data_IF_724385080055
#
_entry.id   IF_724385080055
#
_cell.length_a   1.000
_cell.length_b   1.000
_cell.length_c   1.000
_cell.angle_alpha   90.00
_cell.angle_beta   90.00
_cell.angle_gamma   90.00
#
_symmetry.space_group_name_H-M   'P 1'
#
loop_
_entity.id
_entity.type
_entity.pdbx_description
1 polymer ?
#
# COMPACT_ATOMS: atom_id res chain seq x y z
N UNK A 1 26.36 6.73 -70.28
CA UNK A 1 26.81 5.62 -69.40
C UNK A 1 26.86 6.96 -68.26
N UNK A 2 25.87 6.41 -67.05
CA UNK A 2 25.84 6.97 -65.52
C UNK A 2 26.05 6.47 -64.65
N UNK A 3 26.80 6.54 -63.82
CA UNK A 3 27.72 5.28 -62.67
C UNK A 3 26.89 6.20 -61.32
N UNK A 4 26.24 5.06 -61.12
CA UNK A 4 25.51 5.35 -59.44
C UNK A 4 26.49 5.17 -58.90
N UNK A 5 27.37 5.79 -57.81
CA UNK A 5 27.55 5.59 -56.44
C UNK A 5 27.10 4.84 -55.12
N UNK A 6 26.83 3.71 -54.71
CA UNK A 6 25.83 3.76 -53.48
C UNK A 6 27.39 4.12 -52.35
N UNK A 7 26.63 4.48 -51.41
CA UNK A 7 27.22 5.15 -50.25
C UNK A 7 26.30 4.56 -49.27
N UNK A 8 27.22 3.22 -48.77
CA UNK A 8 26.69 2.68 -47.68
C UNK A 8 27.05 3.20 -46.64
N UNK A 9 26.51 3.81 -45.53
CA UNK A 9 26.16 4.55 -44.24
C UNK A 9 26.34 3.57 -43.18
N UNK A 10 27.69 3.11 -42.82
CA UNK A 10 27.61 2.39 -41.19
C UNK A 10 27.27 2.76 -40.72
N UNK A 11 26.12 2.58 -39.46
CA UNK A 11 26.02 3.25 -38.54
C UNK A 11 26.21 2.13 -37.42
N UNK A 12 27.37 2.67 -36.56
CA UNK A 12 28.18 1.94 -35.74
C UNK A 12 27.06 2.36 -34.38
N UNK A 13 26.72 1.80 -34.02
CA UNK A 13 25.53 1.44 -32.28
C UNK A 13 26.23 1.62 -31.67
N UNK A 14 26.71 3.11 -31.14
CA UNK A 14 27.68 2.85 -29.83
C UNK A 14 26.87 2.69 -28.54
N UNK A 15 27.26 1.61 -28.33
CA UNK A 15 26.83 0.72 -26.71
C UNK A 15 26.97 1.76 -26.23
N UNK A 16 25.83 2.41 -25.28
CA UNK A 16 26.32 3.12 -23.97
C UNK A 16 27.14 2.06 -22.95
N UNK A 17 28.21 2.61 -22.30
CA UNK A 17 28.59 1.87 -21.10
C UNK A 17 27.23 1.48 -20.24
N UNK A 18 27.35 0.23 -19.73
CA UNK A 18 26.42 -0.01 -18.72
C UNK A 18 27.69 0.56 -17.35
N UNK A 19 27.18 1.69 -17.00
CA UNK A 19 27.52 2.18 -15.43
C UNK A 19 27.03 0.92 -14.70
N UNK A 20 27.79 0.95 -14.05
CA UNK A 20 27.84 -0.29 -12.96
C UNK A 20 26.91 0.79 -11.73
N UNK A 21 26.08 0.19 -10.88
CA UNK A 21 25.24 0.68 -9.99
C UNK A 21 26.30 1.37 -8.85
N UNK A 22 26.00 2.52 -9.04
CA UNK A 22 26.31 3.45 -7.89
C UNK A 22 26.34 2.82 -6.48
N UNK A 23 27.15 1.94 -5.61
CA UNK A 23 26.36 1.98 -4.76
C UNK A 23 26.27 2.66 -3.67
N UNK A 24 25.57 2.27 -2.29
CA UNK A 24 25.03 3.01 -1.34
C UNK A 24 26.56 2.68 -0.19
N UNK A 25 26.78 4.21 -0.32
CA UNK A 25 28.64 4.60 0.80
C UNK A 25 27.52 5.38 1.80
N UNK A 26 27.65 4.95 2.80
CA UNK A 26 26.99 5.15 4.17
C UNK A 26 28.87 5.78 4.93
N UNK A 27 28.42 6.70 5.77
CA UNK A 27 29.95 7.19 6.78
C UNK A 27 29.64 7.12 8.18
N UNK A 28 30.51 7.06 8.97
CA UNK A 28 30.44 7.33 10.11
C UNK A 28 29.51 5.81 10.53
N UNK A 29 28.80 6.35 12.19
CA UNK A 29 28.53 4.79 12.91
C UNK A 29 27.16 4.20 12.16
N UNK A 30 27.02 4.27 10.50
CA UNK A 30 26.23 3.38 9.48
C UNK A 30 27.38 3.11 8.44
N UNK A 31 29.09 3.07 8.91
CA UNK A 31 30.27 2.18 8.08
C UNK A 31 29.75 0.86 7.97
N UNK A 32 29.55 0.45 6.73
CA UNK A 32 29.42 -0.97 6.45
C UNK A 32 30.92 -1.37 5.67
N UNK A 33 31.03 -2.89 6.65
CA UNK A 33 32.28 -3.26 6.46
C UNK A 33 31.75 -3.93 5.23
N UNK A 34 30.59 -4.46 5.24
CA UNK A 34 30.53 -5.46 4.03
C UNK A 34 29.33 -4.69 2.78
N UNK A 35 29.46 -4.74 1.60
CA UNK A 35 28.30 -4.35 0.68
C UNK A 35 28.02 -4.92 -0.55
N UNK A 36 26.63 -5.94 -0.65
CA UNK A 36 26.76 -6.42 -2.01
C UNK A 36 25.53 -5.41 -2.94
N UNK A 37 25.87 -4.83 -3.73
CA UNK A 37 24.93 -4.62 -5.10
C UNK A 37 24.53 -5.56 -6.42
N UNK A 38 23.13 -5.52 -6.68
CA UNK A 38 22.80 -6.09 -8.00
C UNK A 38 21.78 -5.48 -8.98
N UNK A 39 21.72 -4.97 -9.86
CA UNK A 39 21.23 -4.64 -10.73
C UNK A 39 19.73 -5.93 -10.88
N UNK A 40 18.45 -5.20 -10.74
CA UNK A 40 16.89 -6.10 -10.52
C UNK A 40 16.36 -5.40 -12.01
N UNK A 41 16.80 -4.54 -12.36
CA UNK A 41 16.29 -3.60 -14.05
C UNK A 41 16.76 -2.27 -13.82
N UNK A 42 16.76 -1.58 -15.33
CA UNK A 42 17.43 -0.41 -15.75
C UNK A 42 16.83 0.76 -14.42
N UNK A 43 17.59 1.55 -13.58
CA UNK A 43 17.15 1.91 -12.50
C UNK A 43 16.65 1.48 -11.70
N UNK A 44 16.91 -0.09 -11.07
CA UNK A 44 16.19 -0.95 -10.17
C UNK A 44 17.50 -1.51 -9.17
N UNK A 45 18.30 -1.15 -8.35
CA UNK A 45 19.41 -1.84 -7.55
C UNK A 45 18.52 -2.69 -6.26
N UNK A 46 19.23 -3.64 -5.89
CA UNK A 46 19.01 -4.29 -4.37
C UNK A 46 20.65 -4.21 -4.02
N UNK A 47 21.11 -3.64 -2.68
CA UNK A 47 22.12 -3.81 -2.18
C UNK A 47 21.80 -4.33 -0.59
N UNK A 48 22.71 -5.46 -0.43
CA UNK A 48 23.13 -5.86 0.90
C UNK A 48 24.06 -5.74 1.64
N UNK A 49 23.77 -5.24 2.89
CA UNK A 49 25.01 -4.51 3.56
C UNK A 49 24.69 -5.00 4.96
N UNK A 50 26.40 -5.23 5.60
CA UNK A 50 26.34 -5.19 7.23
C UNK A 50 26.99 -3.88 7.57
N UNK A 51 26.57 -3.36 9.06
CA UNK A 51 26.93 -2.48 9.53
C UNK A 51 27.50 -2.70 10.80
N UNK A 52 28.51 -3.34 11.29
CA UNK A 52 29.17 -3.66 12.24
C UNK A 52 29.06 -2.69 13.76
N UNK A 53 28.73 -1.43 14.04
CA UNK A 53 28.48 -0.88 14.56
C UNK A 53 27.42 -1.25 15.20
N UNK A 54 26.16 -1.68 15.24
CA UNK A 54 24.89 -1.69 15.40
C UNK A 54 24.86 -3.11 16.25
N UNK A 55 25.00 -4.15 15.72
CA UNK A 55 25.30 -4.73 14.78
C UNK A 55 23.95 -4.77 13.90
N UNK A 56 23.86 -4.46 12.23
CA UNK A 56 22.89 -4.82 11.81
C UNK A 56 22.80 -5.18 10.51
N UNK A 57 22.16 -6.33 10.04
CA UNK A 57 21.94 -6.80 8.36
C UNK A 57 20.88 -5.78 7.86
N UNK A 58 21.40 -5.43 6.94
CA UNK A 58 20.74 -3.79 6.00
C UNK A 58 20.07 -4.55 4.47
N UNK A 59 19.02 -4.47 4.31
CA UNK A 59 18.76 -4.69 2.75
C UNK A 59 17.95 -3.61 2.35
N UNK A 60 18.50 -3.02 0.97
CA UNK A 60 17.46 -1.97 0.53
C UNK A 60 17.39 -2.05 -1.19
N UNK A 61 16.13 -2.18 -1.10
CA UNK A 61 16.28 -1.79 -2.80
C UNK A 61 15.91 -0.46 -3.55
N UNK A 62 16.62 0.11 -4.67
CA UNK A 62 16.35 1.40 -4.90
C UNK A 62 15.58 1.70 -5.90
N UNK A 63 15.43 2.48 -6.42
CA UNK A 63 14.16 2.85 -7.21
C UNK A 63 14.56 4.41 -7.79
N UNK A 64 15.20 4.46 -9.00
CA UNK A 64 16.04 5.51 -9.29
C UNK A 64 14.56 6.41 -9.90
N UNK A 65 14.53 7.55 -10.31
CA UNK A 65 13.83 8.68 -10.93
C UNK A 65 13.55 8.30 -12.14
N UNK A 66 12.18 7.72 -12.76
CA UNK A 66 12.49 7.27 -14.30
C UNK A 66 13.22 6.05 -14.75
N UNK A 67 12.99 5.41 -14.01
CA UNK A 67 12.97 3.96 -14.14
C UNK A 67 12.03 3.61 -15.00
N UNK A 68 11.97 2.71 -16.20
CA UNK A 68 11.22 2.89 -16.85
C UNK A 68 10.63 1.04 -16.83
N UNK A 69 9.22 1.41 -17.01
CA UNK A 69 8.60 -0.28 -17.00
C UNK A 69 8.60 -1.21 -15.44
N UNK A 70 8.73 -0.12 -14.83
CA UNK A 70 8.80 -0.74 -13.22
C UNK A 70 7.63 0.29 -12.31
N UNK A 71 6.54 -0.61 -11.50
CA UNK A 71 5.55 -0.29 -11.01
C UNK A 71 5.39 -0.65 -9.72
N UNK A 72 4.66 0.41 -9.01
CA UNK A 72 4.90 -0.16 -7.26
C UNK A 72 3.07 -0.83 -7.40
N UNK A 73 3.30 -1.70 -6.40
CA UNK A 73 1.02 -1.90 -6.24
C UNK A 73 1.64 -2.80 -4.76
N UNK A 74 0.44 -2.14 -4.29
CA UNK A 74 -0.19 -2.97 -2.87
C UNK A 74 -1.13 -4.11 -3.38
N UNK A 75 -0.63 -5.17 -2.70
CA UNK A 75 -1.88 -6.31 -3.01
C UNK A 75 -2.12 -6.87 -1.29
N UNK A 76 -3.13 -6.83 -0.61
CA UNK A 76 -3.68 -7.69 -0.14
C UNK A 76 -3.68 -9.37 -0.03
N UNK A 77 -3.47 -9.53 1.65
CA UNK A 77 -3.53 -10.90 1.82
C UNK A 77 -4.61 -12.07 1.10
N UNK A 78 -4.47 -13.16 0.48
CA UNK A 78 -5.77 -14.10 0.30
C UNK A 78 -6.45 -13.04 -0.96
N UNK A 79 -6.25 -11.75 -0.99
CA UNK A 79 -7.62 -10.63 -2.09
C UNK A 79 -8.39 -10.16 -1.27
N UNK A 80 -8.39 -10.42 0.51
CA UNK A 80 -9.48 -10.02 1.09
C UNK A 80 -9.28 -9.21 2.24
N UNK A 81 -10.57 -8.28 2.86
CA UNK A 81 -10.09 -7.74 4.20
C UNK A 81 -9.59 -8.60 5.14
N UNK A 82 -9.78 -9.50 5.46
CA UNK A 82 -9.80 -10.20 6.21
C UNK A 82 -8.77 -11.38 5.72
N UNK A 83 -7.73 -11.42 5.99
CA UNK A 83 -6.81 -12.08 5.49
C UNK A 83 -5.15 -12.15 5.82
N UNK A 84 -4.46 -13.23 5.69
CA UNK A 84 -3.14 -12.78 5.59
C UNK A 84 -2.17 -13.90 5.04
N UNK A 85 -1.14 -13.58 4.08
CA UNK A 85 -0.32 -14.83 3.32
C UNK A 85 0.85 -13.93 3.37
N UNK A 86 1.97 -15.02 3.08
CA UNK A 86 3.22 -14.81 3.00
C UNK A 86 3.94 -14.15 1.83
N UNK A 87 4.38 -12.68 2.14
CA UNK A 87 5.05 -11.87 1.20
C UNK A 87 5.57 -12.40 -0.34
N UNK A 88 6.49 -13.80 0.00
CA UNK A 88 7.18 -14.39 -1.19
C UNK A 88 5.80 -15.15 -1.88
N UNK A 89 4.15 -15.44 -1.31
CA UNK A 89 3.06 -16.24 -1.68
C UNK A 89 2.41 -15.12 -2.40
N UNK A 90 2.10 -13.71 -1.78
CA UNK A 90 1.83 -12.88 -2.57
C UNK A 90 2.48 -12.54 -3.85
N UNK A 91 3.69 -12.16 -3.65
CA UNK A 91 4.48 -12.12 -4.68
C UNK A 91 4.80 -13.24 -5.97
N UNK A 92 4.82 -14.49 -6.07
CA UNK A 92 4.80 -15.12 -6.89
C UNK A 92 3.19 -15.51 -7.44
N UNK A 93 2.33 -15.12 -6.74
CA UNK A 93 0.87 -15.67 -7.50
C UNK A 93 1.01 -14.30 -8.07
N UNK A 94 0.98 -13.10 -7.72
CA UNK A 94 1.19 -11.64 -8.29
C UNK A 94 1.90 -11.29 -9.64
N UNK A 95 3.10 -12.11 -9.80
CA UNK A 95 4.18 -12.49 -10.64
C UNK A 95 2.92 -13.69 -11.79
N UNK A 96 2.23 -14.33 -11.68
CA UNK A 96 1.53 -15.21 -12.59
C UNK A 96 0.20 -14.73 -13.29
N UNK A 97 -0.43 -13.85 -12.00
CA UNK A 97 -1.55 -13.26 -12.55
C UNK A 97 -1.58 -11.67 -13.16
N UNK A 98 -0.24 -10.90 -13.05
CA UNK A 98 -0.14 -10.02 -14.08
C UNK A 98 0.50 -10.63 -15.26
N UNK A 99 1.27 -12.01 -14.83
CA UNK A 99 2.01 -12.14 -16.19
C UNK A 99 3.79 -11.11 -16.40
N UNK A 100 4.15 -10.51 -15.43
CA UNK A 100 5.57 -9.85 -14.93
C UNK A 100 5.96 -9.92 -14.14
N UNK A 101 7.14 -10.13 -13.83
CA UNK A 101 8.06 -10.17 -12.58
C UNK A 101 8.20 -9.28 -11.49
N UNK A 102 7.96 -10.23 -10.43
CA UNK A 102 8.13 -9.13 -8.90
C UNK A 102 9.50 -8.54 -9.09
N UNK A 103 10.27 -7.73 -8.93
CA UNK A 103 11.34 -7.30 -8.79
C UNK A 103 11.43 -7.40 -7.21
N UNK A 104 10.77 -6.66 -6.40
CA UNK A 104 10.88 -6.82 -5.14
C UNK A 104 9.90 -6.83 -4.61
N UNK A 105 9.44 -7.20 -3.17
CA UNK A 105 8.41 -7.13 -2.26
C UNK A 105 8.77 -6.84 -0.56
N UNK A 106 8.41 -5.99 -0.16
CA UNK A 106 8.01 -5.75 1.37
C UNK A 106 6.49 -6.38 2.00
N UNK A 107 6.81 -6.73 3.16
CA UNK A 107 5.17 -6.54 3.94
C UNK A 107 4.66 -4.85 4.53
N UNK A 108 3.64 -4.51 4.29
CA UNK A 108 3.31 -3.36 4.48
C UNK A 108 2.87 -2.91 5.71
N UNK A 109 1.30 -2.87 6.03
CA UNK A 109 0.89 -2.32 7.20
C UNK A 109 0.95 -2.90 8.24
N UNK A 110 0.80 -2.55 9.12
CA UNK A 110 0.25 -2.97 10.58
C UNK A 110 -0.85 -3.73 10.54
N UNK A 111 -1.61 -4.65 11.17
CA UNK A 111 -2.94 -5.62 11.12
C UNK A 111 -2.82 -6.22 12.40
N UNK A 112 -4.46 -6.39 12.10
CA UNK A 112 -5.16 -7.18 13.95
C UNK A 112 -4.98 -8.30 13.44
N UNK A 113 -4.71 -9.38 14.76
CA UNK A 113 -4.26 -10.65 14.92
C UNK A 113 -5.89 -11.18 15.27
N UNK A 114 -7.10 -10.48 15.41
CA UNK A 114 -8.33 -11.04 15.71
C UNK A 114 -9.09 -9.62 15.78
N UNK A 115 -9.91 -10.01 14.19
CA UNK A 115 -9.73 -10.39 13.00
C UNK A 115 -8.36 -11.02 12.48
N UNK A 116 -8.09 -12.03 12.01
CA UNK A 116 -6.61 -12.38 11.72
C UNK A 116 -6.61 -11.51 10.36
N UNK A 117 -5.68 -10.53 10.44
CA UNK A 117 -5.08 -9.59 9.10
C UNK A 117 -5.97 -8.61 8.90
N UNK A 118 -7.34 -7.88 9.43
CA UNK A 118 -7.50 -6.76 9.02
C UNK A 118 -6.05 -5.40 8.93
N UNK A 119 -6.00 -5.53 8.25
CA UNK A 119 -4.91 -4.09 8.23
C UNK A 119 -5.31 -2.73 8.82
N UNK A 120 -4.65 -2.18 9.82
CA UNK A 120 -4.86 -0.66 10.28
C UNK A 120 -5.41 0.16 9.55
N UNK A 121 -3.89 0.47 8.23
CA UNK A 121 -4.65 2.05 7.86
C UNK A 121 -5.48 1.47 6.27
N UNK A 122 -5.63 2.57 5.67
CA UNK A 122 -6.62 2.54 4.28
C UNK A 122 -5.44 1.67 3.42
N UNK A 123 -6.39 1.14 2.40
CA UNK A 123 -5.58 0.65 0.94
C UNK A 123 -6.24 1.17 -0.09
N UNK A 124 -5.53 1.06 -1.09
CA UNK A 124 -6.23 1.45 -2.90
C UNK A 124 -5.24 0.74 -3.29
N UNK A 125 -6.07 -0.60 -3.91
CA UNK A 125 -4.99 -1.59 -4.78
C UNK A 125 -5.52 -1.50 -6.42
N UNK A 126 -4.51 -1.32 -7.46
CA UNK A 126 -4.97 -0.79 -8.55
C UNK A 126 -6.35 -0.04 -9.29
N UNK A 127 -6.30 0.90 -8.09
CA UNK A 127 -7.05 2.29 -8.49
C UNK A 127 -8.45 2.09 -7.65
N UNK A 128 -9.20 0.71 -6.95
CA UNK A 128 -10.09 0.27 -6.05
C UNK A 128 -9.62 0.62 -5.03
N UNK A 129 -10.57 1.63 -3.95
CA UNK A 129 -10.51 1.31 -2.33
C UNK A 129 -10.81 -0.66 -1.92
N UNK A 130 -9.92 -0.87 -1.73
CA UNK A 130 -9.71 -1.89 -0.67
C UNK A 130 -10.91 -1.52 0.68
N UNK A 131 -10.15 -1.31 1.23
CA UNK A 131 -10.71 -0.86 2.72
C UNK A 131 -10.49 0.57 3.74
N UNK A 132 -11.19 1.18 4.22
CA UNK A 132 -10.79 1.90 4.87
C UNK A 132 -9.97 1.85 6.35
N UNK A 133 -9.22 3.28 6.22
CA UNK A 133 -8.64 2.86 7.87
C UNK A 133 -9.90 2.46 9.13
N UNK A 134 -9.14 1.36 10.15
CA UNK A 134 -9.69 0.83 11.04
C UNK A 134 -10.38 2.19 12.29
N UNK A 135 -11.11 2.64 12.37
CA UNK A 135 -12.07 3.58 13.31
C UNK A 135 -11.98 2.96 14.80
N UNK A 136 -12.14 1.61 14.97
CA UNK A 136 -12.04 0.87 16.11
C UNK A 136 -10.73 1.90 16.89
N UNK A 137 -9.70 2.34 16.23
CA UNK A 137 -8.75 2.66 17.08
C UNK A 137 -8.47 4.08 17.21
N UNK A 138 -9.68 4.59 16.38
CA UNK A 138 -9.88 5.85 16.41
C UNK A 138 -10.99 6.72 17.28
N UNK A 139 -10.71 5.89 18.67
CA UNK A 139 -11.47 6.59 20.04
C UNK A 139 -10.33 7.44 20.56
N UNK A 140 -8.83 7.29 19.82
CA UNK A 140 -7.91 8.20 19.99
C UNK A 140 -8.51 9.50 19.44
N UNK A 141 -9.68 10.30 19.22
CA UNK A 141 -10.00 11.86 18.57
C UNK A 141 -9.30 12.10 17.82
N UNK A 142 -7.88 12.17 17.24
CA UNK A 142 -6.80 12.55 16.53
C UNK A 142 -7.31 12.18 15.26
N UNK A 143 -6.94 10.21 15.39
CA UNK A 143 -6.66 9.97 13.88
C UNK A 143 -7.89 9.74 12.77
N UNK A 144 -8.76 10.21 13.10
CA UNK A 144 -10.09 10.67 12.29
C UNK A 144 -10.04 11.66 11.44
N UNK A 145 -9.29 12.71 12.47
CA UNK A 145 -9.49 14.32 11.96
C UNK A 145 -8.03 14.30 11.11
N UNK A 146 -6.88 13.82 11.60
CA UNK A 146 -5.35 13.72 11.04
C UNK A 146 -5.42 12.61 10.24
N UNK A 147 -6.30 11.51 9.64
CA UNK A 147 -5.83 10.50 9.03
C UNK A 147 -4.59 9.62 9.06
N UNK A 148 -4.49 8.79 8.73
CA UNK A 148 -3.55 7.31 8.69
C UNK A 148 -2.22 7.77 7.95
N UNK A 149 -1.14 7.74 8.40
CA UNK A 149 0.28 7.76 7.72
C UNK A 149 0.37 6.72 6.45
N UNK A 150 0.64 7.01 5.19
CA UNK A 150 0.68 6.06 4.56
C UNK A 150 1.44 6.74 3.16
N UNK A 151 1.49 5.80 2.29
CA UNK A 151 2.15 5.86 0.71
C UNK A 151 1.38 5.34 -0.37
N UNK A 152 1.76 6.54 -1.25
CA UNK A 152 0.89 6.37 -2.46
C UNK A 152 1.22 6.51 -3.60
N UNK A 153 0.53 6.08 -4.53
CA UNK A 153 1.15 6.05 -5.79
C UNK A 153 0.23 6.81 -6.52
N UNK A 154 0.32 8.08 -7.72
CA UNK A 154 -0.86 8.86 -8.45
C UNK A 154 -0.91 8.10 -9.93
N UNK A 155 -2.30 9.02 -10.14
CA UNK A 155 -2.17 8.42 -11.68
C UNK A 155 -1.75 8.25 -12.69
N UNK A 156 -0.12 9.43 -12.32
CA UNK A 156 1.08 9.68 -13.35
C UNK A 156 2.22 8.68 -12.54
N UNK A 157 2.02 7.70 -11.75
CA UNK A 157 3.20 6.93 -11.01
C UNK A 157 3.76 7.21 -9.81
N UNK A 158 3.58 8.73 -9.70
CA UNK A 158 4.74 9.45 -8.41
C UNK A 158 4.00 8.74 -7.56
N UNK A 159 5.09 8.38 -6.48
CA UNK A 159 5.27 8.01 -5.23
C UNK A 159 4.50 9.43 -4.36
N UNK A 160 3.96 9.13 -3.45
CA UNK A 160 4.04 10.31 -2.48
C UNK A 160 3.59 9.44 -0.92
N UNK A 161 3.51 10.71 -0.07
CA UNK A 161 3.53 10.51 1.27
C UNK A 161 2.55 11.35 1.81
N UNK A 162 1.12 11.06 2.71
CA UNK A 162 0.33 11.91 3.06
C UNK A 162 -0.03 10.82 4.39
N UNK A 163 -0.93 12.22 5.17
CA UNK A 163 -1.72 11.57 5.82
C UNK A 163 -3.04 11.10 5.72
N UNK A 164 -3.66 9.88 5.11
CA UNK A 164 -4.65 9.14 4.01
C UNK A 164 -5.68 8.86 5.28
N UNK A 165 -7.26 9.38 4.28
CA UNK A 165 -8.48 9.08 5.10
C UNK A 165 -9.57 9.24 3.78
N UNK A 166 -9.94 7.67 3.93
CA UNK A 166 -10.95 7.48 2.79
C UNK A 166 -12.14 8.33 2.71
N UNK A 167 -12.77 8.90 1.77
CA UNK A 167 -13.99 9.24 1.98
C UNK A 167 -14.61 9.68 0.75
N UNK A 168 -16.07 9.96 0.58
CA UNK A 168 -16.54 9.38 -0.74
C UNK A 168 -18.17 10.01 -0.27
N UNK A 169 -19.11 9.84 -1.24
CA UNK A 169 -20.47 10.00 -1.59
C UNK A 169 -20.91 9.28 -2.82
N UNK A 170 -22.01 9.24 -2.74
CA UNK A 170 -23.24 8.41 -3.74
C UNK A 170 -24.13 9.54 -3.75
N UNK A 171 -24.97 9.46 -4.89
CA UNK A 171 -25.96 10.04 -5.06
C UNK A 171 -26.62 9.80 -6.41
N UNK A 172 -28.10 9.95 -6.33
CA UNK A 172 -28.84 9.79 -7.56
C UNK A 172 -28.77 10.59 -8.71
N UNK A 173 -29.29 10.84 -9.55
CA UNK A 173 -29.48 11.56 -11.19
C UNK A 173 -29.53 12.88 -10.38
N UNK A 174 -30.70 13.37 -9.72
CA UNK A 174 -30.84 14.73 -9.32
C UNK A 174 -30.92 14.90 -7.73
N UNK A 175 -30.31 14.15 -7.11
CA UNK A 175 -30.11 13.90 -6.13
C UNK A 175 -28.73 15.04 -4.64
N UNK A 176 -28.87 15.47 -4.05
CA UNK A 176 -27.69 15.98 -3.61
C UNK A 176 -26.64 14.69 -2.93
N UNK A 177 -25.44 14.79 -3.15
CA UNK A 177 -24.27 13.88 -2.47
C UNK A 177 -24.57 13.75 -1.11
N UNK A 178 -25.06 12.52 -0.86
CA UNK A 178 -24.83 11.46 0.88
C UNK A 178 -22.94 11.10 1.02
N UNK A 179 -23.05 11.47 2.04
CA UNK A 179 -21.78 11.08 2.55
C UNK A 179 -21.15 9.80 3.24
N UNK A 180 -20.50 9.52 2.19
CA UNK A 180 -19.65 7.83 2.72
C UNK A 180 -18.78 8.13 3.54
N UNK A 181 -18.80 6.90 4.25
CA UNK A 181 -17.80 6.99 5.95
C UNK A 181 -16.85 6.20 5.73
N UNK A 182 -16.82 5.15 4.96
CA UNK A 182 -15.88 4.00 4.93
C UNK A 182 -16.27 3.05 3.94
N UNK A 183 -15.24 1.94 3.52
CA UNK A 183 -15.00 1.37 3.01
C UNK A 183 -14.95 -0.24 3.39
N UNK A 184 -15.65 -1.39 3.14
CA UNK A 184 -15.26 -2.63 3.93
C UNK A 184 -14.92 -2.58 5.21
N UNK A 185 -15.91 -1.74 6.57
CA UNK A 185 -15.61 -1.30 7.86
C UNK A 185 -17.24 -1.47 7.86
N UNK A 186 -17.09 -1.63 9.77
CA UNK A 186 -18.24 -1.60 9.90
C UNK A 186 -19.43 -0.37 9.98
N UNK A 187 -20.62 -0.37 9.88
CA UNK A 187 -21.35 0.88 9.79
C UNK A 187 -22.00 1.09 10.74
N UNK A 188 -21.44 2.68 11.39
CA UNK A 188 -21.87 3.42 12.25
C UNK A 188 -23.37 4.11 12.47
N UNK A 189 -23.63 4.56 13.56
CA UNK A 189 -25.12 4.64 13.72
C UNK A 189 -25.34 6.29 12.11
N UNK A 190 -25.92 6.41 11.63
CA UNK A 190 -26.02 7.66 11.03
C UNK A 190 -25.38 7.88 9.47
N UNK A 191 -24.36 6.76 9.27
CA UNK A 191 -23.43 6.68 8.04
C UNK A 191 -23.70 5.65 6.97
N UNK A 192 -23.16 5.97 5.93
CA UNK A 192 -22.86 5.07 4.78
C UNK A 192 -22.01 4.72 4.55
N UNK A 193 -21.89 3.30 4.28
CA UNK A 193 -20.68 2.88 4.44
C UNK A 193 -20.82 1.88 2.51
N UNK A 194 -19.70 1.67 1.83
CA UNK A 194 -19.55 1.01 0.86
C UNK A 194 -18.83 -0.51 1.38
N UNK A 195 -19.38 -1.64 0.69
CA UNK A 195 -18.93 -2.97 0.78
C UNK A 195 -18.39 -3.00 -0.83
N UNK A 196 -17.45 -4.27 -1.14
CA UNK A 196 -17.21 -4.51 -2.49
C UNK A 196 -16.81 -5.83 -2.39
N UNK A 197 -16.19 -6.36 -3.16
CA UNK A 197 -15.74 -8.29 -3.26
C UNK A 197 -14.48 -8.18 -2.37
N UNK A 198 -13.64 -7.22 -1.69
CA UNK A 198 -12.93 -7.44 -0.81
C UNK A 198 -13.10 -7.71 0.01
N UNK A 199 -14.35 -7.75 1.33
CA UNK A 199 -14.36 -7.94 2.27
C UNK A 199 -15.06 -9.42 2.36
N UNK A 200 -15.54 -10.20 1.15
CA UNK A 200 -15.52 -11.39 1.24
C UNK A 200 -16.92 -11.32 -0.04
N UNK A 201 -16.93 -12.32 -0.77
CA UNK A 201 -18.82 -12.85 -1.30
C UNK A 201 -19.97 -11.85 -0.91
N UNK A 202 -20.35 -12.19 0.58
CA UNK A 202 -21.33 -11.53 0.79
C UNK A 202 -21.23 -10.14 2.23
N UNK A 203 -21.87 -9.17 2.44
CA UNK A 203 -21.65 -8.09 3.37
C UNK A 203 -21.57 -8.78 4.82
N UNK A 204 -20.78 -8.20 5.98
CA UNK A 204 -21.33 -8.79 7.10
C UNK A 204 -22.81 -9.14 7.41
N UNK A 205 -23.26 -10.33 8.33
CA UNK A 205 -24.57 -9.45 9.22
C UNK A 205 -24.78 -8.93 9.92
N UNK A 206 -25.13 -8.10 10.22
CA UNK A 206 -25.19 -6.67 10.90
C UNK A 206 -26.88 -6.61 10.69
N UNK A 207 -27.49 -6.52 11.89
CA UNK A 207 -29.21 -5.84 11.98
C UNK A 207 -29.38 -4.64 12.49
N UNK A 208 -29.90 -4.17 11.58
CA UNK A 208 -30.29 -2.54 11.60
C UNK A 208 -29.56 -1.86 10.49
N UNK A 209 -29.48 -2.44 9.46
CA UNK A 209 -28.42 -1.44 8.49
C UNK A 209 -29.45 -2.19 7.09
N UNK A 210 -29.66 -1.00 6.40
CA UNK A 210 -30.48 -1.46 5.28
C UNK A 210 -29.25 -1.31 4.44
N UNK A 211 -29.29 -2.28 2.69
CA UNK A 211 -28.24 -2.80 2.45
C UNK A 211 -28.88 -2.92 0.65
N UNK A 212 -27.94 -1.62 -0.04
CA UNK A 212 -28.57 -1.55 -1.44
C UNK A 212 -27.78 -2.32 -2.25
N UNK A 213 -28.03 -2.84 -3.31
CA UNK A 213 -27.21 -3.86 -4.20
C UNK A 213 -27.10 -2.90 -5.18
N UNK A 214 -25.95 -2.68 -6.01
CA UNK A 214 -25.75 -2.01 -6.65
C UNK A 214 -24.79 -2.96 -8.27
N UNK A 215 -25.62 -3.24 -9.19
CA UNK A 215 -24.66 -3.43 -10.23
C UNK A 215 -23.80 -2.12 -10.99
N UNK A 216 -22.37 -2.41 -10.83
CA UNK A 216 -20.88 -1.82 -11.43
C UNK A 216 -21.66 -1.63 -13.20
N UNK A 217 -21.70 -0.37 -13.78
CA UNK A 217 -22.42 -0.31 -15.06
C UNK A 217 -21.19 0.40 -15.20
N UNK A 218 -20.44 1.41 -14.97
CA UNK A 218 -18.98 1.83 -15.09
C UNK A 218 -18.34 1.96 -14.18
N UNK A 219 -17.25 1.53 -13.77
CA UNK A 219 -15.82 1.35 -12.70
C UNK A 219 -15.44 2.81 -12.84
N UNK A 220 -15.10 2.89 -11.67
CA UNK A 220 -13.57 3.88 -11.38
C UNK A 220 -12.53 3.37 -11.60
N UNK A 221 -12.02 4.05 -12.80
CA UNK A 221 -10.71 3.94 -13.14
C UNK A 221 -9.24 4.03 -12.12
N UNK A 222 -10.03 5.00 -11.20
CA UNK A 222 -8.41 5.00 -10.14
C UNK A 222 -9.20 5.62 -9.04
N UNK A 223 -9.09 5.67 -7.87
CA UNK A 223 -9.78 6.08 -6.30
C UNK A 223 -9.45 8.13 -6.77
N UNK A 224 -10.86 8.57 -6.74
CA UNK A 224 -10.75 9.38 -7.20
C UNK A 224 -12.27 10.12 -8.24
N UNK A 225 -11.67 9.01 -9.18
CA UNK A 225 -12.92 8.82 -10.37
C UNK A 225 -14.62 8.57 -9.73
N UNK A 226 -15.41 9.28 -10.79
CA UNK A 226 -16.86 8.82 -10.46
C UNK A 226 -17.40 7.18 -11.07
N UNK A 227 -17.87 6.38 -10.52
CA UNK A 227 -18.20 5.20 -10.90
C UNK A 227 -20.07 5.42 -11.09
N UNK A 228 -20.43 4.48 -11.80
CA UNK A 228 -21.72 4.71 -12.18
C UNK A 228 -22.77 2.94 -11.82
N UNK A 229 -23.51 2.91 -11.58
CA UNK A 229 -24.21 2.25 -11.28
C UNK A 229 -25.95 2.12 -11.62
N UNK A 230 -26.80 0.65 -11.37
CA UNK A 230 -27.86 0.67 -11.03
C UNK A 230 -28.28 -0.64 -10.16
N UNK A 231 -29.06 0.25 -9.34
CA UNK A 231 -29.71 -0.61 -8.22
C UNK A 231 -30.52 -1.71 -8.61
N UNK A 232 -29.90 -3.36 -8.26
CA UNK A 232 -30.76 -4.50 -8.61
C UNK A 232 -31.14 -4.77 -7.37
N UNK A 233 -30.93 -4.17 -5.94
CA UNK A 233 -31.70 -4.71 -4.97
C UNK A 233 -31.80 -3.82 -3.64
N UNK A 234 -32.86 -4.17 -2.81
CA UNK A 234 -32.49 -3.52 -1.71
C UNK A 234 -33.26 -4.47 -0.70
N UNK A 235 -32.62 -4.39 0.49
CA UNK A 235 -32.43 -5.77 1.84
C UNK A 235 -32.34 -4.70 2.65
N UNK A 236 -33.25 -5.19 3.67
CA UNK A 236 -33.03 -4.65 5.19
C UNK A 236 -33.24 -6.01 5.98
N UNK A 237 -33.08 -7.18 5.12
CA UNK A 237 -32.92 -8.91 6.52
C UNK A 237 -31.83 -8.40 7.33
N UNK A 238 -31.58 -9.30 8.03
CA UNK A 238 -30.56 -8.98 9.05
C UNK A 238 -29.27 -10.09 8.74
N UNK A 239 -29.52 -10.70 7.22
CA UNK A 239 -28.11 -11.69 7.08
C UNK A 239 -27.58 -11.41 5.93
N UNK A 240 -26.90 -10.48 5.92
CA UNK A 240 -25.84 -9.36 4.77
C UNK A 240 -26.75 -10.13 3.83
N UNK A 241 -25.78 -9.55 2.45
CA UNK A 241 -26.61 -9.81 1.13
C UNK A 241 -25.17 -10.18 0.55
N UNK A 242 -25.47 -11.33 -1.25
CA UNK A 242 -24.34 -11.65 -1.68
C UNK A 242 -23.66 -10.40 -2.70
N UNK A 243 -22.49 -10.33 -2.73
CA UNK A 243 -21.59 -9.08 -3.87
C UNK A 243 -21.26 -9.90 -4.80
N UNK A 244 -21.51 -9.60 -5.71
CA UNK A 244 -21.42 -9.64 -7.22
C UNK A 244 -20.20 -9.41 -7.31
N UNK A 245 -19.05 -10.12 -8.27
CA UNK A 245 -17.59 -9.55 -8.60
C UNK A 245 -17.75 -7.91 -9.90
N UNK A 246 -17.56 -7.49 -8.68
CA UNK A 246 -17.05 -5.99 -9.60
C UNK A 246 -18.53 -4.90 -9.05
N UNK A 247 -19.47 -5.99 -8.46
CA UNK A 247 -20.48 -4.23 -7.81
C UNK A 247 -20.10 -4.23 -6.34
N UNK A 248 -20.98 -3.55 -6.08
CA UNK A 248 -20.78 -2.46 -4.73
C UNK A 248 -22.56 -2.55 -3.87
N UNK A 249 -22.36 -2.64 -2.47
CA UNK A 249 -23.28 -2.87 -1.34
C UNK A 249 -23.02 -1.28 -1.07
N UNK A 250 -24.48 -0.27 -0.85
CA UNK A 250 -24.26 0.68 -0.12
C UNK A 250 -24.83 0.30 0.93
N UNK A 251 -24.14 0.02 2.49
CA UNK A 251 -25.18 -0.08 3.69
C UNK A 251 -24.77 1.46 4.41
N UNK A 252 -26.53 1.36 5.00
CA UNK A 252 -26.83 2.18 5.64
C UNK A 252 -27.35 2.09 7.29
N UNK A 253 -26.82 2.37 8.35
CA UNK A 253 -27.62 2.56 9.54
C UNK A 253 -28.42 3.52 9.42
N UNK A 254 -29.48 3.23 10.35
CA UNK A 254 -30.40 3.76 10.87
C UNK A 254 -29.96 5.54 11.60
N UNK A 255 -31.17 6.43 10.69
CA UNK A 255 -30.21 7.91 11.46
C UNK A 255 -31.12 8.23 12.98
N UNK A 256 -30.78 8.31 13.67
CA UNK A 256 -31.77 8.96 14.59
C UNK A 256 -32.26 10.33 14.49
N UNK A 257 -33.56 10.63 14.44
CA UNK A 257 -34.57 11.48 14.51
C UNK A 257 -34.06 12.31 12.75
N UNK A 258 -35.00 12.93 12.16
CA UNK A 258 -35.27 13.82 11.41
C UNK A 258 -34.47 13.76 9.91
N UNK A 259 -34.28 12.57 8.92
CA UNK A 259 -34.33 11.97 7.80
C UNK A 259 -34.24 10.77 7.43
N UNK A 260 -34.87 10.49 6.42
CA UNK A 260 -35.38 9.06 6.36
C UNK A 260 -33.86 8.32 5.55
N UNK A 261 -33.17 7.38 5.55
CA UNK A 261 -31.62 6.59 4.88
C UNK A 261 -32.04 7.31 3.41
N UNK A 262 -31.02 7.70 2.70
CA UNK A 262 -31.33 8.00 1.55
C UNK A 262 -30.99 6.72 0.62
N UNK A 263 -31.01 5.54 1.41
CA UNK A 263 -30.95 4.45 0.60
C UNK A 263 -32.23 3.69 0.78
N UNK A 264 -33.11 4.15 1.87
CA UNK A 264 -34.55 3.81 1.70
C UNK A 264 -35.47 4.44 0.50
N UNK A 265 -34.79 5.56 0.16
CA UNK A 265 -35.66 6.11 -1.24
C UNK A 265 -35.36 5.32 -2.70
N UNK A 266 -34.07 4.63 -3.09
CA UNK A 266 -33.55 3.70 -3.80
C UNK A 266 -34.31 2.59 -4.08
N UNK A 267 -34.59 2.45 -5.71
CA UNK A 267 -35.72 1.48 -6.28
C UNK A 267 -34.77 0.49 -6.82
N UNK A 268 -34.89 -0.81 -7.48
CA UNK A 268 -34.49 -1.57 -8.69
C UNK A 268 -34.61 -1.11 -9.73
N UNK A 269 -33.70 -0.78 -10.38
CA UNK A 269 -33.98 0.06 -11.74
C UNK A 269 -33.10 1.67 -11.77
N UNK A 270 -32.94 2.15 -10.49
CA UNK A 270 -32.27 3.90 -10.47
C UNK A 270 -30.90 3.53 -10.28
N UNK A 271 -30.26 4.84 -11.23
CA UNK A 271 -29.20 5.07 -11.27
C UNK A 271 -28.89 5.52 -10.34
N UNK A 272 -27.07 5.05 -9.59
CA UNK A 272 -26.14 5.69 -9.01
C UNK A 272 -24.64 5.90 -9.16
N UNK A 273 -24.98 7.25 -9.26
CA UNK A 273 -23.14 7.56 -8.94
C UNK A 273 -22.69 7.98 -7.92
N UNK A 274 -21.17 7.53 -7.38
CA UNK A 274 -19.94 7.57 -6.47
C UNK A 274 -18.91 7.48 -7.06
N UNK A 275 -18.39 8.49 -5.78
CA UNK A 275 -16.50 8.76 -5.66
C UNK A 275 -15.95 8.50 -4.60
N UNK A 276 -14.96 7.33 -4.72
CA UNK A 276 -14.44 7.07 -3.03
C UNK A 276 -13.21 7.63 -3.44
N UNK A 277 -12.44 8.63 -2.61
CA UNK A 277 -11.39 9.38 -2.86
C UNK A 277 -10.42 8.94 -1.73
N UNK A 278 -9.28 9.77 -1.31
CA UNK A 278 -8.36 10.18 -0.31
C UNK A 278 -7.67 11.48 -0.06
N UNK A 279 -8.72 11.82 1.09
CA UNK A 279 -8.08 13.07 1.29
C UNK A 279 -6.87 13.42 1.58
N UNK A 280 -6.55 14.41 1.96
CA UNK A 280 -4.24 15.09 1.66
C UNK A 280 -4.11 13.97 0.53
N UNK A 281 -4.49 13.63 -0.25
CA UNK A 281 -3.83 12.57 -1.17
C UNK A 281 -3.95 13.61 -2.86
N UNK A 282 -3.07 13.39 -3.63
CA UNK A 282 -3.28 13.45 -4.91
C UNK A 282 -4.86 12.91 -5.17
N UNK A 283 -5.80 13.89 -6.43
CA UNK A 283 -6.80 13.74 -7.10
C UNK A 283 -7.41 12.54 -7.33
N UNK A 284 -6.12 11.29 -7.67
CA UNK A 284 -6.46 10.38 -8.01
C UNK A 284 -5.52 9.43 -8.01
N UNK A 285 -5.73 8.12 -6.97
CA UNK A 285 -4.75 7.42 -6.49
C UNK A 285 -4.95 6.26 -6.96
N UNK A 286 -4.05 5.59 -7.60
CA UNK A 286 -3.34 4.23 -8.08
C UNK A 286 -3.35 3.34 -7.32
N UNK A 287 -2.62 3.80 -5.90
CA UNK A 287 -1.84 2.50 -5.10
C UNK A 287 -2.05 3.57 -3.86
N UNK A 288 -2.37 2.93 -2.27
CA UNK A 288 -2.07 3.51 -1.15
C UNK A 288 -2.19 2.26 -0.47
N UNK A 289 -1.25 2.44 0.60
CA UNK A 289 -0.76 1.40 1.68
C UNK A 289 -0.65 2.61 3.08
N UNK A 290 -1.09 2.06 4.25
CA UNK A 290 -0.92 2.73 5.41
C UNK A 290 0.30 1.98 6.36
N UNK A 291 0.81 2.65 7.24
CA UNK A 291 1.95 2.49 7.81
C UNK A 291 2.22 3.44 9.67
N UNK A 292 2.72 3.13 9.57
CA UNK A 292 3.28 4.10 11.32
C UNK A 292 4.40 3.80 11.87
N UNK A 293 5.27 4.49 12.33
CA UNK A 293 4.94 6.19 12.44
C UNK A 293 5.71 6.81 11.62
N UNK A 294 5.29 7.82 10.53
CA UNK A 294 5.90 8.64 9.88
C UNK A 294 7.57 9.03 10.81
N UNK A 295 8.82 8.71 9.82
CA UNK A 295 9.68 9.17 10.48
C UNK A 295 9.95 10.46 9.89
N UNK A 296 10.24 10.47 9.01
CA UNK A 296 10.53 11.55 7.92
C UNK A 296 10.01 12.57 7.31
N UNK A 297 9.68 13.93 7.43
CA UNK A 297 8.80 14.62 6.07
C UNK A 297 9.70 15.89 5.77
N UNK A 298 9.52 16.14 4.42
CA UNK A 298 10.85 16.66 4.18
C UNK A 298 11.61 17.34 4.63
N UNK A 299 12.56 16.26 4.81
CA UNK A 299 14.01 15.67 6.08
C UNK A 299 13.92 16.15 7.17
N UNK A 300 12.75 16.36 7.92
CA UNK A 300 12.55 16.57 9.11
C UNK A 300 11.77 15.33 10.02
N UNK A 301 12.61 14.89 11.17
CA UNK A 301 12.01 14.01 12.01
C UNK A 301 10.88 14.33 12.59
N UNK A 302 10.05 13.36 12.38
CA UNK A 302 8.37 13.59 12.85
C UNK A 302 7.70 12.63 13.67
N UNK A 303 8.84 11.25 13.87
CA UNK A 303 8.11 10.66 14.90
C UNK A 303 7.02 10.50 15.95
N UNK A 304 6.09 10.11 15.37
CA UNK A 304 4.84 10.21 16.65
C UNK A 304 5.14 8.82 17.82
N UNK A 305 5.15 9.64 19.29
CA UNK A 305 5.58 8.13 19.77
C UNK A 305 4.11 7.57 20.84
N UNK A 306 3.34 8.95 20.62
CA UNK A 306 1.80 9.05 21.26
C UNK A 306 1.43 7.83 20.91
N UNK A 307 1.08 7.38 19.87
CA UNK A 307 0.51 6.37 19.32
C UNK A 307 1.05 4.82 19.77
N UNK A 308 2.42 4.89 20.55
CA UNK A 308 2.59 3.85 20.91
C UNK A 308 1.96 2.49 21.40
N UNK A 309 1.55 1.60 20.66
CA UNK A 309 0.64 0.66 21.19
C UNK A 309 0.51 -0.13 22.37
N UNK A 310 2.48 -0.52 22.11
CA UNK A 310 2.80 -1.68 23.26
C UNK A 310 4.07 -0.34 24.15
N UNK A 311 3.65 -0.11 25.37
CA UNK A 311 4.58 0.92 25.65
C UNK A 311 6.14 0.91 25.83
N UNK A 312 6.69 1.25 25.10
CA UNK A 312 8.39 1.57 24.85
C UNK A 312 8.56 0.27 23.72
N UNK A 313 7.43 0.24 22.62
CA UNK A 313 7.90 -0.33 21.45
C UNK A 313 8.95 0.17 20.44
N UNK A 314 8.25 1.63 20.08
CA UNK A 314 9.25 2.65 19.52
C UNK A 314 10.98 3.05 20.28
N UNK A 315 10.80 2.68 21.30
CA UNK A 315 12.57 2.62 21.94
C UNK A 315 12.89 1.55 21.99
N UNK A 316 12.51 0.46 21.64
CA UNK A 316 13.42 -1.14 21.28
C UNK A 316 13.73 -1.07 20.19
N UNK A 317 14.61 -1.74 19.69
CA UNK A 317 15.69 -2.75 18.90
C UNK A 317 14.65 -3.66 18.26
N UNK A 318 13.82 -3.62 16.90
CA UNK A 318 13.21 -4.34 16.38
C UNK A 318 13.30 -4.97 15.26
N UNK A 319 13.36 -5.46 14.36
CA UNK A 319 13.15 -6.09 12.81
C UNK A 319 12.23 -4.76 12.52
N UNK A 320 12.86 -3.98 10.89
CA UNK A 320 12.58 -2.72 10.43
C UNK A 320 11.67 -3.33 9.40
N UNK A 321 10.86 -2.73 8.79
CA UNK A 321 10.67 -2.37 7.15
C UNK A 321 10.43 -1.10 7.18
N UNK A 322 10.69 -0.38 6.17
CA UNK A 322 10.85 1.12 5.90
C UNK A 322 10.32 1.20 4.32
N UNK A 323 9.31 2.27 3.79
CA UNK A 323 9.24 2.97 2.50
C UNK A 323 9.64 4.02 2.67
N UNK A 324 10.82 4.82 1.74
CA UNK A 324 11.76 5.77 2.06
C UNK A 324 11.70 6.27 0.46
N UNK A 325 11.63 8.00 0.24
CA UNK A 325 11.90 8.56 -0.36
C UNK A 325 13.00 9.91 -0.36
N UNK A 326 13.96 9.77 -1.45
CA UNK A 326 14.91 10.87 -1.58
C UNK A 326 14.15 12.32 -2.70
N UNK A 327 14.99 13.47 -2.11
CA UNK A 327 14.44 14.83 -2.37
C UNK A 327 14.55 14.64 -4.31
N UNK A 328 15.11 14.00 -4.86
CA UNK A 328 15.60 13.36 -6.25
C UNK A 328 14.42 12.41 -6.91
N UNK A 329 13.28 12.31 -6.22
CA UNK A 329 12.44 11.74 -6.37
C UNK A 329 12.72 9.93 -6.26
N UNK A 330 14.02 9.33 -6.11
CA UNK A 330 14.57 8.02 -5.48
C UNK A 330 13.70 7.74 -4.53
N UNK A 331 13.04 6.22 -4.54
CA UNK A 331 12.38 5.19 -4.02
C UNK A 331 13.34 4.59 -3.26
N UNK A 332 13.03 4.17 -2.18
CA UNK A 332 13.55 3.15 -1.26
C UNK A 332 12.72 2.17 -0.69
N UNK A 333 12.88 1.03 -0.44
CA UNK A 333 12.06 0.00 -0.10
C UNK A 333 13.64 -0.79 0.99
N UNK A 334 13.00 -1.03 2.60
CA UNK A 334 14.08 -1.01 3.16
C UNK A 334 14.25 -1.97 3.92
N UNK A 335 15.05 -3.19 4.38
CA UNK A 335 14.18 -4.05 5.53
C UNK A 335 15.61 -4.07 6.19
N UNK A 336 15.56 -4.24 7.65
CA UNK A 336 16.89 -4.18 9.04
C UNK A 336 16.19 -5.64 9.59
N UNK A 337 16.59 -6.51 9.60
CA UNK A 337 17.37 -7.22 10.17
C UNK A 337 17.01 -7.40 11.70
N UNK A 338 16.50 -8.03 12.64
CA UNK A 338 17.03 -8.08 14.26
C UNK A 338 16.29 -9.77 15.14
N UNK A 339 16.52 -8.88 16.29
CA UNK A 339 16.25 -10.29 17.22
C UNK A 339 17.36 -11.67 17.27
N UNK A 340 18.43 -11.65 16.19
CA UNK A 340 19.30 -12.32 16.64
C UNK A 340 20.63 -11.44 16.71
N UNK A 341 21.69 -12.69 16.69
CA UNK A 341 23.59 -12.50 17.59
C UNK A 341 24.04 -11.49 16.61
N UNK A 342 23.64 -11.89 15.23
CA UNK A 342 24.29 -10.82 13.84
C UNK A 342 23.74 -9.44 13.50
N UNK A 343 22.32 -9.42 14.13
CA UNK A 343 21.82 -8.13 13.87
C UNK A 343 20.52 -8.14 15.00
N UNK A 344 20.75 -6.61 15.78
CA UNK A 344 19.84 -6.67 16.80
C UNK A 344 18.62 -6.06 16.48
N UNK A 345 18.39 -5.38 15.50
CA UNK A 345 17.54 -4.48 15.12
C UNK A 345 17.41 -2.56 15.12
N UNK A 346 16.87 -2.20 14.70
CA UNK A 346 16.74 -0.60 15.19
C UNK A 346 15.36 0.08 15.65
N UNK A 347 16.01 0.77 16.73
CA UNK A 347 14.75 1.64 17.71
C UNK A 347 13.85 2.40 16.23
N UNK A 348 13.16 3.37 16.92
CA UNK A 348 12.76 4.56 15.86
C UNK A 348 13.73 5.69 15.70
N UNK A 349 14.60 5.66 16.79
CA UNK A 349 15.63 6.98 16.22
C UNK A 349 16.87 6.48 15.62
N UNK A 350 17.14 5.39 16.01
CA UNK A 350 18.18 4.60 15.11
C UNK A 350 17.84 4.68 13.54
N UNK A 351 16.73 4.15 13.43
CA UNK A 351 16.00 3.67 12.32
C UNK A 351 15.97 5.29 10.99
N UNK A 352 15.25 6.38 12.09
CA UNK A 352 15.34 7.90 11.67
C UNK A 352 16.68 8.48 11.31
N UNK A 353 17.19 8.53 12.07
CA UNK A 353 18.61 8.82 11.70
C UNK A 353 19.69 7.60 10.94
N UNK A 354 19.52 6.57 10.34
CA UNK A 354 19.56 5.41 8.87
C UNK A 354 19.26 5.61 8.21
N UNK A 355 17.40 6.48 8.23
CA UNK A 355 17.30 7.17 6.40
C UNK A 355 17.57 8.50 6.33
N UNK A 356 17.89 9.03 7.39
CA UNK A 356 18.84 10.66 7.00
C UNK A 356 19.88 10.08 6.36
N UNK A 357 20.51 9.00 6.96
CA UNK A 357 21.99 8.65 6.25
C UNK A 357 21.88 8.39 4.80
N UNK A 358 20.78 7.73 4.90
CA UNK A 358 20.38 6.78 2.59
C UNK A 358 19.73 8.20 2.44
N UNK A 359 19.71 9.51 2.72
CA UNK A 359 19.49 10.38 1.74
C UNK A 359 17.97 10.87 1.84
N UNK A 360 17.19 10.05 2.72
CA UNK A 360 15.42 10.61 2.70
C UNK A 360 15.42 11.37 2.80
N UNK A 361 14.21 12.34 2.15
CA UNK A 361 13.60 13.56 2.67
C UNK A 361 12.12 12.57 3.22
N UNK A 362 11.68 11.75 3.29
CA UNK A 362 10.14 10.78 3.21
C UNK A 362 10.75 9.90 3.40
N UNK A 363 10.19 9.42 5.20
CA UNK A 363 10.48 8.05 5.24
C UNK A 363 9.52 7.37 6.39
N UNK A 364 8.40 6.54 5.96
CA UNK A 364 7.27 5.81 6.62
C UNK A 364 7.51 3.99 7.10
N UNK A 365 7.65 3.91 8.22
CA UNK A 365 8.02 3.12 9.28
C UNK A 365 6.38 1.68 8.68
N UNK A 366 6.88 0.54 8.16
CA UNK A 366 5.73 -0.21 7.81
C UNK A 366 5.70 -1.16 9.52
N UNK A 367 5.32 -2.22 9.28
CA UNK A 367 5.13 -3.39 10.05
C UNK A 367 6.58 -3.81 9.97
N UNK A 368 6.66 -4.65 11.51
CA UNK A 368 7.98 -4.60 11.76
C UNK A 368 8.18 -6.34 12.64
N UNK A 369 8.91 -6.10 13.35
CA UNK A 369 9.49 -7.76 14.04
C UNK A 369 9.71 -8.50 13.21
N UNK A 370 8.47 -10.22 13.25
CA UNK A 370 8.01 -10.99 13.05
C UNK A 370 7.45 -10.77 11.43
N UNK A 371 7.00 -9.44 11.14
CA UNK A 371 6.16 -9.08 9.41
C UNK A 371 7.78 -9.18 8.65
N UNK A 372 8.53 -8.31 9.16
CA UNK A 372 9.63 -7.68 8.35
C UNK A 372 10.29 -8.76 7.51
N UNK A 373 9.88 -8.68 6.29
CA UNK A 373 10.32 -9.78 5.25
C UNK A 373 10.35 -8.94 4.16
N UNK A 374 12.06 -8.84 3.54
CA UNK A 374 11.83 -8.17 1.92
C UNK A 374 12.28 -9.51 1.01
N UNK A 375 11.60 -9.82 0.01
CA UNK A 375 11.48 -10.92 -1.34
C UNK A 375 12.46 -9.89 -2.30
N UNK A 376 13.46 -10.58 -3.13
CA UNK A 376 13.85 -10.03 -4.55
C UNK A 376 14.19 -11.46 -5.18
N UNK A 377 13.64 -10.86 -6.32
CA UNK A 377 13.65 -11.95 -7.67
C UNK A 377 13.12 -13.66 -6.88
N UNK A 378 11.62 -13.72 -6.16
CA UNK A 378 11.03 -14.42 -6.11
C UNK A 378 11.97 -15.02 -4.17
N UNK A 379 13.03 -14.69 -4.00
CA UNK A 379 13.38 -15.18 -2.83
C UNK A 379 13.26 -13.86 -1.46
N UNK A 380 13.16 -14.95 -0.95
CA UNK A 380 13.54 -14.17 0.67
C UNK A 380 14.99 -13.76 0.88
N UNK A 381 15.18 -12.66 0.87
CA UNK A 381 16.79 -11.78 0.95
C UNK A 381 17.14 -11.95 2.47
N UNK A 382 16.38 -11.04 3.46
CA UNK A 382 16.51 -11.06 4.48
C UNK A 382 16.49 -12.13 5.91
N UNK A 383 16.49 -12.37 7.20
CA UNK A 383 16.06 -13.24 8.04
C UNK A 383 15.07 -12.96 8.76
N UNK A 384 13.83 -13.48 8.61
CA UNK A 384 12.37 -13.24 9.35
C UNK A 384 12.82 -13.92 10.76
N UNK A 385 12.26 -12.99 11.55
CA UNK A 385 12.76 -12.78 13.17
C UNK A 385 11.65 -14.29 13.48
N UNK A 386 10.62 -14.23 13.02
CA UNK A 386 9.97 -15.75 13.53
C UNK A 386 10.51 -17.14 13.60
N UNK A 387 9.87 -18.03 14.13
CA UNK A 387 10.42 -19.26 14.57
C UNK A 387 10.37 -20.58 13.08
N UNK A 388 9.19 -19.87 12.78
CA UNK A 388 8.04 -20.38 11.54
C UNK A 388 9.57 -19.58 10.88
N UNK A 389 10.13 -18.62 10.40
CA UNK A 389 10.32 -17.99 8.89
C UNK A 389 9.08 -16.78 8.54
N UNK A 390 9.23 -16.85 7.36
CA UNK A 390 8.42 -16.14 6.85
C UNK A 390 7.20 -15.93 7.76
N UNK A 391 6.24 -14.54 8.21
CA UNK A 391 5.01 -14.45 8.58
C UNK A 391 4.15 -14.46 7.49
N UNK A 392 2.93 -14.64 7.56
CA UNK A 392 1.93 -14.30 7.08
C UNK A 392 0.98 -13.25 7.60
N UNK A 393 1.61 -11.97 6.66
CA UNK A 393 1.24 -10.57 6.25
C UNK A 393 -0.36 -10.56 6.11
N UNK A 394 -1.00 -9.03 6.50
CA UNK A 394 -2.14 -8.66 5.96
C UNK A 394 -2.06 -8.11 4.55
N UNK A 395 -1.07 -7.29 4.40
CA UNK A 395 -0.36 -6.77 2.98
C UNK A 395 0.80 -6.68 2.40
N UNK A 396 1.45 -6.03 1.47
CA UNK A 396 2.26 -6.21 0.54
C UNK A 396 2.64 -5.38 -0.41
N UNK A 397 3.82 -4.49 -0.25
CA UNK A 397 4.07 -3.51 -1.38
C UNK A 397 5.26 -4.43 -2.20
N UNK A 398 4.55 -4.27 -3.41
CA UNK A 398 5.45 -4.70 -4.09
C UNK A 398 5.98 -3.94 -5.28
N UNK A 399 7.27 -4.37 -6.14
CA UNK A 399 7.59 -3.77 -7.09
C UNK A 399 7.47 -4.66 -8.65
N UNK A 400 6.54 -4.35 -9.22
CA UNK A 400 6.62 -5.07 -10.70
C UNK A 400 7.84 -4.83 -11.83
N UNK A 401 8.80 -5.88 -12.55
CA UNK A 401 9.01 -5.11 -13.75
C UNK A 401 8.13 -5.16 -15.41
N UNK A 402 9.01 -4.60 -15.85
CA UNK A 402 8.45 -4.69 -17.53
C UNK A 402 7.74 -6.22 -17.81
N UNK A 403 6.50 -6.21 -18.90
CA UNK A 403 6.04 -7.49 -19.22
C UNK A 403 7.33 -7.99 -20.46
N UNK A 404 7.54 -8.95 -20.41
CA UNK A 404 8.55 -9.82 -21.51
C UNK A 404 10.10 -9.23 -21.18
N UNK A 405 10.89 -9.21 -20.00
CA UNK A 405 12.06 -9.29 -19.81
C UNK A 405 12.39 -10.23 -19.00
N UNK A 406 12.38 -11.16 -19.59
CA UNK A 406 13.42 -12.04 -18.80
C UNK A 406 14.74 -12.16 -18.63
N UNK A 407 15.29 -11.22 -18.00
CA UNK A 407 17.38 -11.39 -17.79
C UNK A 407 17.43 -12.82 -18.00
#
# INVERSE_FOLDING_TARGET
MMRYSLVVSLLLGACAPHMAPAGLHLAGVFAADSTHTVALASGVTYTSMNIPSGPWDVYVVTVAPGAHGVEFHTVKGLDHVVGRERPSSVARRTAAAERRPVLAAVNADFFNFKPPGVSEGPQVSAGRVVKSEDTHRAALTDTVLRGQPSVGVDADGKVFFTDAHVEGWFRLRSGEPVPVRGVNTSVARGSAVFYNSFIGARTPDDSGVLEVIVRTVRAAALAGDTAVGVVVGVDSALAGVDIPAGDVVIAERERPAAGANVSALLQPGDSVWWSLRIRNAPARVRELVGGFPMLLRDGVAVVDRTRDMIPGFSAKRHPRTVVARRADGTVMLVAVDGRREGSVGMTLDELTDFMRALGASDALNLDGGGSTTMVVDGRVVNHPSDKEGERAVSNVLLLLGRKGVRG
#
